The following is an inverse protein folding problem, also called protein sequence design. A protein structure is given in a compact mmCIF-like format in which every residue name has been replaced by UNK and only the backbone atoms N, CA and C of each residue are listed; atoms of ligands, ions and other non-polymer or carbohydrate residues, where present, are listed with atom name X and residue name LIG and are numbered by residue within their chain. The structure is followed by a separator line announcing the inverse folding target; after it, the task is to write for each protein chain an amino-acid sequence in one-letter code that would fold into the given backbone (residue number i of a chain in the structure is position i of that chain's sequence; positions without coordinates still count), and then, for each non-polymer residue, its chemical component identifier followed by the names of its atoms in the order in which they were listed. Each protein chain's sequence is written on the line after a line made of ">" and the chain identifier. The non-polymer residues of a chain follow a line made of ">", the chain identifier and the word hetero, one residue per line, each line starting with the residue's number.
data_IF_416524375478
#
_entry.id   IF_416524375478
#
_cell.length_a   1.000
_cell.length_b   1.000
_cell.length_c   1.000
_cell.angle_alpha   90.00
_cell.angle_beta   90.00
_cell.angle_gamma   90.00
#
_symmetry.space_group_name_H-M   'P 1'
#
loop_
_entity.id
_entity.type
_entity.pdbx_description
1 polymer ?
#
# COMPACT_ATOMS: atom_id res chain seq x y z
N UNK A 1 1.04 -11.98 2.10
CA UNK A 1 2.31 -11.95 1.12
C UNK A 1 1.94 -10.85 0.70
N UNK A 2 1.92 -9.99 0.04
CA UNK A 2 1.97 -8.95 -0.62
C UNK A 2 2.70 -8.85 -2.00
N UNK A 3 2.35 -9.37 -3.23
CA UNK A 3 3.21 -9.31 -4.25
C UNK A 3 2.87 -8.74 -5.64
N UNK A 4 2.18 -7.60 -5.44
CA UNK A 4 1.56 -6.31 -6.40
C UNK A 4 1.01 -7.04 -7.79
N UNK A 5 0.54 -8.59 -7.33
CA UNK A 5 -0.35 -9.07 -8.28
C UNK A 5 -1.48 -8.50 -9.13
N UNK A 6 -2.33 -7.57 -8.02
CA UNK A 6 -3.73 -7.46 -7.89
C UNK A 6 -3.91 -5.81 -7.77
N UNK A 7 -4.56 -4.75 -8.11
CA UNK A 7 -4.73 -3.94 -7.36
C UNK A 7 -4.67 -3.92 -6.19
N UNK A 8 -4.37 -2.49 -4.97
CA UNK A 8 -5.23 -3.19 -3.72
C UNK A 8 -5.74 -1.19 -3.41
N UNK A 9 -6.99 -1.21 -2.24
CA UNK A 9 -8.00 -0.18 -2.15
C UNK A 9 -6.43 0.44 -0.95
N UNK A 10 -6.68 1.94 -1.06
CA UNK A 10 -6.01 2.62 -0.13
C UNK A 10 -6.52 2.70 0.90
N UNK A 11 -6.27 2.69 2.39
CA UNK A 11 -7.06 2.93 3.34
C UNK A 11 -6.34 3.85 4.49
N UNK A 12 -5.34 4.36 3.89
CA UNK A 12 -4.34 5.33 4.92
C UNK A 12 -3.21 5.74 4.32
N UNK A 13 -2.84 6.51 4.35
CA UNK A 13 -1.45 7.08 4.02
C UNK A 13 -0.51 8.03 5.18
N UNK A 14 0.75 7.93 5.74
CA UNK A 14 0.96 8.31 6.45
C UNK A 14 2.67 7.98 6.79
N UNK A 15 3.53 8.70 6.68
CA UNK A 15 5.18 8.91 7.08
C UNK A 15 5.61 8.14 5.81
N UNK A 16 5.51 8.24 4.50
CA UNK A 16 5.95 7.65 3.33
C UNK A 16 4.84 5.82 3.16
N UNK A 17 4.45 5.25 3.96
CA UNK A 17 3.51 4.31 3.84
C UNK A 17 2.28 4.49 3.79
N UNK A 18 1.97 3.75 2.71
CA UNK A 18 0.32 2.65 2.08
C UNK A 18 -0.44 2.27 3.08
N UNK A 19 -1.24 2.22 3.26
CA UNK A 19 -2.09 1.05 4.25
C UNK A 19 -3.18 0.62 3.52
N UNK A 20 -2.77 -0.71 3.50
CA UNK A 20 -3.35 -1.68 2.31
C UNK A 20 -4.86 -2.74 2.75
N UNK A 21 -5.06 -2.48 4.04
CA UNK A 21 -6.00 -3.16 4.74
C UNK A 21 -4.91 -4.31 5.33
N UNK A 22 -5.74 -5.35 6.43
CA UNK A 22 -5.33 -6.07 7.20
C UNK A 22 -4.15 -5.15 7.74
N UNK A 23 -4.13 -4.35 8.75
CA UNK A 23 -3.07 -3.67 9.64
C UNK A 23 -1.97 -3.68 8.69
N UNK A 24 -2.09 -3.85 7.50
CA UNK A 24 -0.16 -3.65 6.26
C UNK A 24 -0.41 -2.73 5.98
N UNK A 25 0.88 -2.18 6.18
CA UNK A 25 1.65 -0.87 5.66
C UNK A 25 2.82 -0.81 5.08
N UNK A 26 2.69 -0.82 4.01
CA UNK A 26 3.66 -1.18 2.60
C UNK A 26 4.46 0.18 2.36
N UNK A 27 6.02 0.62 1.32
CA UNK A 27 6.98 1.55 1.67
C UNK A 27 5.65 2.51 0.26
N UNK A 28 5.17 3.30 -0.35
CA UNK A 28 4.70 3.75 -0.90
C UNK A 28 5.79 4.21 -2.42
N UNK A 29 7.45 4.13 -1.77
CA UNK A 29 7.87 4.08 -2.71
C UNK A 29 8.35 2.62 -3.82
N UNK A 30 7.20 1.51 -3.72
CA UNK A 30 6.96 0.83 -4.18
C UNK A 30 5.64 0.84 -5.29
N UNK A 31 5.20 1.64 -5.00
CA UNK A 31 3.56 1.82 -5.73
C UNK A 31 3.56 2.99 -6.81
N UNK A 32 3.09 2.56 -8.03
CA UNK A 32 2.52 3.65 -8.45
C UNK A 32 0.85 4.00 -8.27
N UNK A 33 0.99 5.13 -7.18
CA UNK A 33 -0.43 5.43 -6.81
C UNK A 33 -1.11 6.32 -7.85
N UNK A 34 -2.38 5.71 -8.07
CA UNK A 34 -3.28 6.65 -9.06
C UNK A 34 -4.77 7.14 -8.53
#
# INVERSE_FOLDING_TARGET
>A
FVDGSVPYRLLGRKDGYLGIGNNAWVKEEHFDVK
#
